data_IF_160215102395
#
_entry.id   IF_160215102395
#
_cell.length_a   1.000
_cell.length_b   1.000
_cell.length_c   1.000
_cell.angle_alpha   90.00
_cell.angle_beta   90.00
_cell.angle_gamma   90.00
#
_symmetry.space_group_name_H-M   'P 1'
#
loop_
_entity.id
_entity.type
_entity.pdbx_description
1 polymer ?
#
# COMPACT_ATOMS: atom_id res chain seq x y z
N UNK A 1 12.71 -6.24 -2.86
CA UNK A 1 12.61 -7.22 -1.80
C UNK A 1 12.82 -8.87 -1.99
N UNK A 2 13.24 -9.42 -1.91
CA UNK A 2 13.08 -10.99 -2.15
C UNK A 2 12.27 -11.47 -1.86
N UNK A 3 11.72 -12.85 -2.08
CA UNK A 3 10.59 -13.71 -1.72
C UNK A 3 11.24 -13.74 0.00
N UNK A 4 10.10 -14.15 0.52
CA UNK A 4 10.88 -14.94 1.92
C UNK A 4 10.83 -16.93 1.42
N UNK A 5 11.81 -17.41 1.94
CA UNK A 5 11.29 -18.88 1.66
C UNK A 5 10.32 -19.17 2.36
N UNK A 6 10.20 -20.72 1.19
CA UNK A 6 8.73 -21.58 1.93
C UNK A 6 8.34 -21.64 3.28
N UNK A 7 7.05 -21.74 3.51
CA UNK A 7 7.13 -22.21 4.87
C UNK A 7 7.56 -23.52 5.24
N UNK A 8 7.46 -24.87 4.35
CA UNK A 8 7.51 -25.96 4.36
C UNK A 8 9.55 -25.89 4.45
N UNK A 9 10.15 -25.10 3.84
CA UNK A 9 11.60 -25.34 4.18
C UNK A 9 12.14 -25.04 5.86
N UNK A 10 11.16 -24.00 6.08
CA UNK A 10 11.91 -23.16 7.12
C UNK A 10 11.46 -23.96 8.57
N UNK A 11 10.21 -24.64 8.26
CA UNK A 11 10.17 -25.79 8.90
C UNK A 11 10.84 -27.27 9.21
N UNK A 12 11.08 -27.57 8.08
CA UNK A 12 11.89 -28.80 7.91
C UNK A 12 13.28 -28.46 8.20
N UNK A 13 14.26 -27.25 8.09
CA UNK A 13 15.19 -26.73 8.49
C UNK A 13 15.47 -27.13 10.30
N UNK A 14 14.10 -26.44 10.61
CA UNK A 14 14.41 -26.15 12.17
C UNK A 14 14.20 -27.67 12.89
N UNK A 15 12.88 -28.34 12.38
CA UNK A 15 12.93 -29.67 12.97
C UNK A 15 14.51 -30.79 12.74
N UNK A 16 14.90 -30.48 11.76
CA UNK A 16 16.21 -30.66 11.64
C UNK A 16 17.19 -30.49 12.36
N UNK A 17 17.48 -29.20 13.00
CA UNK A 17 18.03 -28.82 13.99
C UNK A 17 17.54 -28.97 15.69
N UNK A 18 15.95 -29.56 16.08
CA UNK A 18 15.49 -30.01 17.03
C UNK A 18 15.78 -31.26 17.07
N UNK A 19 16.03 -32.26 16.49
CA UNK A 19 16.38 -33.18 16.06
C UNK A 19 17.88 -33.68 16.86
N UNK A 20 18.48 -32.54 17.02
CA UNK A 20 20.19 -32.59 17.42
C UNK A 20 21.28 -32.35 16.67
N UNK A 21 20.89 -31.83 15.33
CA UNK A 21 22.05 -31.83 14.21
C UNK A 21 22.47 -30.50 14.31
N UNK A 22 23.79 -29.87 14.09
CA UNK A 22 24.22 -29.23 13.92
C UNK A 22 23.44 -27.89 13.31
N UNK A 23 24.02 -26.42 13.23
CA UNK A 23 23.12 -25.67 12.15
C UNK A 23 24.15 -25.65 10.95
N UNK A 24 25.49 -25.65 10.98
CA UNK A 24 26.10 -26.03 9.77
C UNK A 24 26.20 -27.47 9.19
N UNK A 25 25.32 -28.00 9.78
CA UNK A 25 25.62 -29.62 9.33
C UNK A 25 23.54 -29.09 8.67
N UNK A 26 22.77 -28.56 9.27
CA UNK A 26 21.43 -28.30 8.29
C UNK A 26 21.70 -26.75 7.52
N UNK A 27 22.62 -26.23 7.43
CA UNK A 27 22.49 -25.48 6.18
C UNK A 27 23.13 -26.81 4.78
N UNK A 28 24.50 -27.48 5.20
CA UNK A 28 24.44 -28.59 4.05
C UNK A 28 23.63 -29.16 3.25
N UNK A 29 23.02 -30.11 4.35
CA UNK A 29 21.72 -30.51 4.01
C UNK A 29 20.96 -29.92 3.51
N UNK A 30 19.97 -28.79 3.62
CA UNK A 30 19.48 -28.24 3.18
C UNK A 30 19.51 -27.17 1.65
N UNK A 31 20.86 -27.28 1.90
CA UNK A 31 21.74 -26.35 0.67
C UNK A 31 21.05 -24.43 0.99
N UNK A 32 21.09 -24.52 1.92
CA UNK A 32 20.91 -22.86 3.07
C UNK A 32 22.05 -22.13 3.45
N UNK A 33 22.17 -21.14 3.64
CA UNK A 33 23.42 -20.35 4.48
C UNK A 33 22.94 -20.70 6.15
N UNK A 34 24.18 -20.44 6.12
CA UNK A 34 24.13 -20.89 7.30
C UNK A 34 23.69 -19.68 8.60
N UNK A 35 23.62 -18.72 8.24
CA UNK A 35 22.83 -17.37 8.56
C UNK A 35 21.50 -17.94 8.13
N UNK A 36 20.69 -18.56 7.67
CA UNK A 36 19.06 -18.62 7.51
C UNK A 36 18.80 -19.24 8.35
N UNK A 37 19.84 -20.32 8.69
CA UNK A 37 19.40 -21.44 9.77
C UNK A 37 19.23 -20.51 11.16
N UNK A 38 20.69 -19.65 11.37
CA UNK A 38 20.67 -19.27 12.33
C UNK A 38 19.36 -18.43 13.15
N UNK A 39 19.43 -17.28 11.72
CA UNK A 39 18.14 -16.28 11.56
C UNK A 39 16.47 -17.32 12.09
N UNK A 40 16.46 -18.50 11.45
CA UNK A 40 15.21 -19.10 11.84
C UNK A 40 15.25 -19.58 13.18
N UNK A 41 16.10 -20.00 13.67
CA UNK A 41 16.50 -20.41 15.50
C UNK A 41 16.09 -19.55 16.23
N UNK A 42 17.02 -18.32 16.01
CA UNK A 42 16.09 -17.07 16.92
C UNK A 42 14.94 -16.40 16.55
N UNK A 43 13.96 -16.65 15.43
CA UNK A 43 12.83 -16.53 15.44
C UNK A 43 11.79 -17.12 16.09
N UNK A 44 12.22 -18.60 15.82
CA UNK A 44 11.36 -19.43 16.59
C UNK A 44 11.51 -19.40 18.45
N UNK A 45 12.64 -19.09 18.41
CA UNK A 45 12.99 -18.76 20.42
C UNK A 45 12.16 -17.61 20.61
N UNK A 46 12.22 -16.47 19.81
CA UNK A 46 11.66 -15.14 20.05
C UNK A 46 10.19 -14.94 20.05
N UNK A 47 9.23 -15.61 19.01
CA UNK A 47 7.79 -15.66 18.64
C UNK A 47 7.71 -17.03 18.91
N UNK A 48 8.20 -18.26 18.87
CA UNK A 48 7.46 -19.62 19.06
C UNK A 48 7.22 -19.79 17.34
N UNK A 49 6.91 -18.95 15.95
CA UNK A 49 6.67 -19.33 14.81
C UNK A 49 7.79 -19.32 13.67
N UNK A 50 7.64 -19.62 12.70
CA UNK A 50 8.20 -19.73 11.51
C UNK A 50 8.07 -18.85 10.78
N UNK A 51 6.49 -17.70 10.86
CA UNK A 51 6.17 -17.32 10.03
C UNK A 51 6.91 -16.03 9.24
N UNK A 52 7.50 -15.59 8.52
CA UNK A 52 8.24 -14.19 7.84
C UNK A 52 7.78 -13.24 8.38
N UNK A 53 8.46 -12.32 8.59
CA UNK A 53 8.00 -11.11 9.40
C UNK A 53 7.16 -10.18 8.08
N UNK A 54 6.54 -8.96 8.19
CA UNK A 54 5.31 -8.90 7.10
C UNK A 54 6.65 -8.08 6.18
N UNK A 55 6.57 -7.88 5.35
CA UNK A 55 7.31 -7.27 3.98
C UNK A 55 6.66 -6.11 3.92
N UNK A 56 7.77 -4.83 3.68
CA UNK A 56 6.86 -3.39 3.48
C UNK A 56 6.91 -2.78 4.49
N UNK A 57 6.62 -1.30 4.25
CA UNK A 57 5.77 -0.42 5.09
C UNK A 57 4.66 -0.48 5.09
N UNK A 58 4.39 -0.79 6.60
CA UNK A 58 2.92 -1.05 7.05
C UNK A 58 3.19 0.21 8.05
N UNK A 59 4.08 1.00 8.22
CA UNK A 59 3.38 2.08 9.00
C UNK A 59 2.39 2.64 8.85
N UNK A 60 1.33 3.10 10.18
CA UNK A 60 0.16 3.83 9.83
C UNK A 60 0.84 5.10 9.73
N UNK A 61 0.48 5.85 8.24
CA UNK A 61 0.77 7.18 7.75
C UNK A 61 0.21 7.93 8.34
N UNK A 62 1.10 9.15 8.24
CA UNK A 62 0.62 10.56 9.33
C UNK A 62 -0.80 10.44 9.12
N UNK A 63 -1.50 10.25 8.63
CA UNK A 63 -3.34 10.21 8.59
C UNK A 63 -3.95 9.63 9.37
N UNK A 64 -3.36 8.64 9.41
CA UNK A 64 -3.78 6.88 10.19
C UNK A 64 -4.41 7.10 11.93
N UNK A 65 -3.88 8.30 12.62
CA UNK A 65 -4.27 8.50 14.03
C UNK A 65 -5.68 9.33 14.06
N UNK A 66 -5.84 10.37 12.79
CA UNK A 66 -7.32 11.54 12.49
C UNK A 66 -8.02 10.44 12.53
N UNK A 67 -8.31 8.74 12.18
CA UNK A 67 -9.38 8.44 11.67
C UNK A 67 -10.43 8.20 12.38
N UNK A 68 -10.33 8.34 13.11
CA UNK A 68 -12.04 8.57 14.32
C UNK A 68 -12.78 9.90 14.09
N UNK A 69 -11.54 10.99 14.21
CA UNK A 69 -11.88 12.52 13.91
C UNK A 69 -12.59 12.23 12.67
N UNK A 70 -12.37 11.87 11.30
CA UNK A 70 -12.71 12.12 10.14
C UNK A 70 -14.17 11.56 10.16
N UNK A 71 -13.95 10.40 10.78
CA UNK A 71 -15.52 9.40 10.52
C UNK A 71 -16.84 10.58 11.47
N UNK A 72 -16.29 10.96 12.67
CA UNK A 72 -16.99 11.87 13.49
C UNK A 72 -17.48 13.60 12.08
N UNK A 73 -16.26 13.44 11.50
CA UNK A 73 -16.70 15.12 10.75
C UNK A 73 -17.23 14.62 9.47
N UNK A 74 -17.56 13.27 8.71
CA UNK A 74 -18.34 12.67 7.89
C UNK A 74 -19.54 12.44 8.20
N UNK A 75 -20.04 12.16 9.56
CA UNK A 75 -21.12 12.07 10.13
C UNK A 75 -22.23 13.09 10.82
N UNK A 76 -21.35 14.29 10.98
CA UNK A 76 -21.80 15.49 11.40
C UNK A 76 -22.39 16.48 9.84
N UNK A 77 -21.08 16.47 9.29
CA UNK A 77 -21.47 17.38 8.21
C UNK A 77 -22.12 16.76 6.72
N UNK A 78 -21.64 15.72 6.83
CA UNK A 78 -22.33 14.33 5.12
C UNK A 78 -21.24 14.86 4.15
N UNK A 79 -21.46 14.88 3.26
CA UNK A 79 -20.66 14.71 1.81
C UNK A 79 -19.79 16.21 1.97
N UNK A 80 -18.02 15.98 2.51
CA UNK A 80 -17.44 16.70 2.63
C UNK A 80 -16.43 16.57 1.10
N UNK A 81 -16.27 17.52 0.54
CA UNK A 81 -15.49 17.29 -0.99
C UNK A 81 -13.86 17.03 -0.13
N UNK A 82 -13.18 16.61 -1.02
CA UNK A 82 -11.67 16.12 -0.58
C UNK A 82 -10.68 17.39 -0.42
N UNK A 83 -10.78 18.44 -0.97
CA UNK A 83 -9.86 20.17 -0.67
C UNK A 83 -11.15 20.36 0.50
N UNK A 84 -11.86 20.84 1.05
CA UNK A 84 -12.51 21.03 2.30
C UNK A 84 -11.76 19.99 3.70
N UNK A 85 -11.73 18.43 3.60
CA UNK A 85 -11.09 17.83 4.26
C UNK A 85 -9.33 18.01 4.50
N UNK A 86 -8.86 18.26 3.41
CA UNK A 86 -7.49 19.03 3.57
C UNK A 86 -7.31 20.04 4.64
N UNK A 87 -8.79 21.29 3.76
CA UNK A 87 -8.47 22.60 4.90
C UNK A 87 -8.33 22.14 6.07
N UNK A 88 -9.64 21.46 6.44
CA UNK A 88 -10.17 21.03 8.07
C UNK A 88 -8.79 20.39 8.59
N UNK A 89 -8.29 19.49 7.78
CA UNK A 89 -6.73 18.93 8.51
C UNK A 89 -5.79 19.51 9.20
N UNK A 90 -5.47 20.87 8.09
CA UNK A 90 -4.46 22.07 8.47
C UNK A 90 -5.23 22.72 9.36
N UNK A 91 -6.03 23.14 9.33
CA UNK A 91 -6.29 23.99 10.46
C UNK A 91 -6.46 23.34 11.88
N UNK A 92 -7.68 22.17 12.35
CA UNK A 92 -7.63 21.58 12.99
C UNK A 92 -6.41 20.70 13.75
N UNK A 93 -5.42 20.60 12.71
CA UNK A 93 -4.41 19.42 13.04
C UNK A 93 -3.17 19.70 12.26
N UNK A 94 -3.06 20.88 11.91
CA UNK A 94 -1.99 21.54 11.73
C UNK A 94 -1.37 20.70 10.55
N UNK A 95 -1.87 19.83 9.77
CA UNK A 95 -1.65 18.86 9.18
C UNK A 95 -1.36 18.90 7.53
N UNK A 96 -0.37 19.44 7.37
CA UNK A 96 -0.75 19.86 5.51
C UNK A 96 -0.12 18.31 5.04
N UNK A 97 -1.51 17.70 4.13
CA UNK A 97 -1.54 16.40 3.76
C UNK A 97 -1.95 17.06 2.09
N UNK A 98 -1.36 15.75 1.25
CA UNK A 98 -1.73 15.97 -0.05
C UNK A 98 -3.10 15.60 -0.82
N UNK A 99 -3.90 16.15 -1.36
CA UNK A 99 -5.51 15.93 -1.41
C UNK A 99 -5.16 14.20 -2.20
N UNK A 100 -4.53 13.92 -2.82
CA UNK A 100 -4.35 12.61 -3.22
C UNK A 100 -3.78 11.39 -2.52
N UNK A 101 -3.13 12.16 -1.10
CA UNK A 101 -3.26 10.85 -0.12
C UNK A 101 -4.06 11.14 0.71
N UNK A 102 -5.29 12.35 1.35
CA UNK A 102 -6.52 11.72 1.51
C UNK A 102 -7.24 11.12 1.00
N UNK A 103 -7.18 11.41 -0.64
CA UNK A 103 -8.06 9.52 -1.31
C UNK A 103 -7.95 8.57 -1.08
N UNK A 104 -6.41 8.23 -0.83
CA UNK A 104 -6.46 6.91 -0.79
C UNK A 104 -6.24 6.76 0.59
N UNK A 105 -6.71 7.49 1.48
CA UNK A 105 -6.63 7.27 3.38
C UNK A 105 -7.95 7.02 3.27
N UNK A 106 -8.99 7.59 2.76
CA UNK A 106 -10.80 7.55 2.64
C UNK A 106 -11.04 6.26 1.96
N UNK A 107 -10.49 6.12 0.75
CA UNK A 107 -10.41 4.49 0.41
C UNK A 107 -9.98 3.51 1.17
N UNK A 108 -9.14 3.58 1.54
CA UNK A 108 -8.77 2.60 3.02
C UNK A 108 -9.87 2.89 4.42
N UNK A 109 -10.20 3.62 4.36
CA UNK A 109 -11.19 4.14 5.72
C UNK A 109 -12.65 3.15 5.00
N UNK A 110 -13.18 3.31 3.21
CA UNK A 110 -14.17 2.78 3.50
C UNK A 110 -15.23 3.94 3.21
N UNK A 111 -14.81 5.19 3.37
CA UNK A 111 -15.39 5.95 3.12
C UNK A 111 -15.52 6.93 1.66
N UNK A 112 -15.21 6.34 0.59
CA UNK A 112 -14.98 7.20 -0.38
C UNK A 112 -16.39 6.95 -1.17
N UNK A 113 -17.29 7.96 -1.38
CA UNK A 113 -18.26 8.86 -2.24
C UNK A 113 -17.67 7.69 -3.96
N UNK A 114 -18.77 6.87 -3.62
CA UNK A 114 -18.63 6.16 -5.28
C UNK A 114 -19.48 7.16 -6.14
N UNK A 115 -19.09 7.56 -7.06
CA UNK A 115 -19.68 8.13 -7.94
C UNK A 115 -20.26 7.08 -9.23
N UNK A 116 -21.61 7.63 -9.38
CA UNK A 116 -22.62 6.53 -9.26
C UNK A 116 -22.89 7.75 -10.95
N UNK A 117 -22.41 7.15 -12.07
CA UNK A 117 -22.29 7.90 -13.25
C UNK A 117 -23.72 7.79 -13.85
N UNK A 118 -24.87 8.03 -13.11
CA UNK A 118 -26.14 8.51 -13.96
C UNK A 118 -26.54 9.55 -13.52
N UNK A 119 -26.76 10.76 -14.73
CA UNK A 119 -26.79 11.79 -14.83
C UNK A 119 -25.54 12.86 -15.05
N UNK A 120 -24.66 12.90 -15.77
CA UNK A 120 -24.34 13.86 -16.34
C UNK A 120 -23.96 13.75 -18.17
N UNK A 121 -25.15 13.78 -18.99
CA UNK A 121 -25.28 14.03 -20.10
C UNK A 121 -24.38 15.51 -20.36
N UNK A 122 -22.87 15.42 -20.75
CA UNK A 122 -23.01 16.58 -21.10
C UNK A 122 -23.27 16.77 -22.32
N UNK A 123 -24.49 17.99 -22.88
CA UNK A 123 -24.14 17.44 -24.57
C UNK A 123 -23.15 17.95 -25.22
N UNK A 124 -22.82 17.40 -25.82
CA UNK A 124 -21.57 17.98 -27.08
C UNK A 124 -21.74 18.75 -27.71
N UNK A 125 -21.15 20.10 -27.75
CA UNK A 125 -21.37 20.95 -28.70
C UNK A 125 -21.18 20.15 -30.50
N UNK A 126 -22.12 20.31 -31.18
CA UNK A 126 -22.01 20.31 -32.36
C UNK A 126 -21.27 21.24 -33.34
N UNK A 127 -20.80 20.81 -33.78
CA UNK A 127 -19.69 21.94 -34.59
C UNK A 127 -18.75 21.14 -35.32
N UNK A 128 -18.69 20.58 -36.42
CA UNK A 128 -17.32 19.91 -37.44
C UNK A 128 -16.91 21.19 -38.24
N UNK A 129 -15.40 21.18 -38.47
CA UNK A 129 -15.27 21.26 -39.89
C UNK A 129 -13.84 20.75 -40.53
N UNK A 130 -13.59 19.73 -40.78
CA UNK A 130 -12.71 19.48 -42.05
C UNK A 130 -11.44 19.83 -41.98
N UNK A 131 -11.01 18.51 -41.76
CA UNK A 131 -9.06 18.54 -42.39
C UNK A 131 -8.90 19.10 -43.47
N UNK A 132 -8.09 20.22 -43.22
CA UNK A 132 -7.08 20.76 -44.73
C UNK A 132 -6.12 20.38 -44.78
N UNK A 133 -5.45 19.59 -45.41
CA UNK A 133 -4.04 19.31 -45.80
C UNK A 133 -3.54 20.28 -46.15
N UNK A 134 -2.25 20.94 -46.07
CA UNK A 134 -1.39 21.83 -46.60
C UNK A 134 0.07 21.30 -47.32
N UNK A 135 0.15 20.82 -47.97
CA UNK A 135 1.76 20.79 -48.71
C UNK A 135 2.56 21.89 -48.92
N UNK A 136 3.36 22.03 -49.27
CA UNK A 136 4.50 23.04 -49.61
C UNK A 136 4.38 24.59 -49.61
N UNK A 137 5.51 25.45 -48.68
CA UNK A 137 5.99 26.12 -49.63
C UNK A 137 7.57 26.79 -48.74
N UNK A 138 8.74 26.38 -48.89
CA UNK A 138 9.24 27.82 -48.36
C UNK A 138 9.82 28.99 -49.45
N UNK A 139 10.01 29.84 -48.70
CA UNK A 139 11.22 30.94 -49.39
C UNK A 139 11.85 31.51 -47.84
N UNK A 140 12.77 31.81 -48.19
CA UNK A 140 13.69 32.62 -49.01
C UNK A 140 15.43 32.05 -48.62
#
# INVERSE_FOLDING_TARGET
>A
MGKPHPMELRTRVIAFVEEGHGHREAARHFRVSPRFVNDMVILKRETGCLAPKAQGNRAPGKLAPHAAWLRERIAVKGSLTLDEIVAELAAVHGLSAHRGAVGKWLHRLGLSHKKNAARQRNPAPRGGRAAKGLDRSVPA
#
